data_IF_082384359657
#
_entry.id   IF_082384359657
#
_cell.length_a   1.000
_cell.length_b   1.000
_cell.length_c   1.000
_cell.angle_alpha   90.00
_cell.angle_beta   90.00
_cell.angle_gamma   90.00
#
_symmetry.space_group_name_H-M   'P 1'
#
loop_
_entity.id
_entity.type
_entity.pdbx_description
1 polymer ?
#
# COMPACT_ATOMS: atom_id res chain seq x y z
N UNK A 1 -22.65 -12.24 26.57
CA UNK A 1 -21.76 -11.06 27.61
C UNK A 1 -21.01 -10.15 26.07
N UNK A 2 -21.63 -9.38 26.15
CA UNK A 2 -21.06 -8.13 25.56
C UNK A 2 -19.67 -8.00 25.24
N UNK A 3 -18.72 -8.48 23.80
CA UNK A 3 -17.16 -7.84 23.65
C UNK A 3 -17.86 -7.13 22.34
N UNK A 4 -18.91 -6.32 21.95
CA UNK A 4 -18.54 -5.65 21.17
C UNK A 4 -17.54 -4.63 21.52
N UNK A 5 -16.77 -3.92 20.19
CA UNK A 5 -16.04 -2.95 20.73
C UNK A 5 -14.56 -2.91 21.17
N UNK A 6 -13.71 -3.59 20.19
CA UNK A 6 -12.91 -2.83 19.77
C UNK A 6 -12.59 -2.93 18.17
N UNK A 7 -13.74 -2.32 17.76
CA UNK A 7 -13.40 -1.42 16.44
C UNK A 7 -13.40 -0.22 17.06
N UNK A 8 -11.75 -0.54 17.15
CA UNK A 8 -11.03 0.64 17.57
C UNK A 8 -10.58 0.70 16.25
N UNK A 9 -11.13 1.77 15.54
CA UNK A 9 -10.29 2.84 14.92
C UNK A 9 -9.40 3.09 14.81
N UNK A 10 -8.66 2.14 13.56
CA UNK A 10 -8.01 2.73 12.32
C UNK A 10 -8.79 2.58 11.22
N UNK A 11 -9.42 3.50 11.17
CA UNK A 11 -9.72 4.24 10.17
C UNK A 11 -9.43 5.73 10.06
N UNK A 12 -8.43 4.99 8.34
CA UNK A 12 -7.88 6.09 7.51
C UNK A 12 -6.56 6.10 7.82
N UNK A 13 -5.79 6.08 7.20
CA UNK A 13 -5.04 6.31 6.50
C UNK A 13 -5.37 7.30 5.52
N UNK A 14 -5.84 8.07 5.42
CA UNK A 14 -6.44 9.56 4.32
C UNK A 14 -5.48 9.53 3.21
N UNK A 15 -5.83 8.82 2.16
CA UNK A 15 -5.45 9.16 1.07
C UNK A 15 -5.62 10.00 0.52
N UNK A 16 -6.98 10.50 0.75
CA UNK A 16 -7.96 11.31 0.11
C UNK A 16 -7.16 12.68 0.65
N UNK A 17 -6.59 13.21 1.49
CA UNK A 17 -6.13 14.02 2.57
C UNK A 17 -4.35 13.53 2.31
N UNK A 18 -3.73 13.20 1.93
CA UNK A 18 -1.97 13.58 1.89
C UNK A 18 -1.52 14.63 1.99
N UNK A 19 -1.03 15.45 3.21
CA UNK A 19 0.01 16.33 3.21
C UNK A 19 0.80 16.17 2.38
N UNK A 20 1.45 17.65 2.03
CA UNK A 20 2.80 18.03 1.63
C UNK A 20 3.55 16.80 1.83
N UNK A 21 4.08 16.92 2.82
CA UNK A 21 5.35 15.92 3.59
C UNK A 21 5.29 14.60 2.76
N UNK A 22 4.23 13.38 2.92
CA UNK A 22 3.89 12.85 2.79
C UNK A 22 3.77 12.41 0.58
N UNK A 23 3.42 13.29 0.40
CA UNK A 23 3.22 13.84 -1.44
C UNK A 23 4.77 13.58 -1.82
N UNK A 24 5.63 14.31 -1.18
CA UNK A 24 7.00 14.22 -1.27
C UNK A 24 7.50 13.17 -0.80
N UNK A 25 7.45 12.12 -0.14
CA UNK A 25 8.33 11.42 0.48
C UNK A 25 7.74 10.37 -0.77
N UNK A 26 6.45 10.14 -1.02
CA UNK A 26 5.96 9.07 -2.43
C UNK A 26 6.55 9.36 -3.56
N UNK A 27 6.59 10.82 -3.92
CA UNK A 27 7.26 11.45 -5.21
C UNK A 27 8.82 10.80 -4.84
N UNK A 28 9.27 10.92 -3.96
CA UNK A 28 10.98 10.53 -3.81
C UNK A 28 11.01 8.89 -4.06
N UNK A 29 10.57 8.19 -3.54
CA UNK A 29 10.29 6.80 -3.29
C UNK A 29 9.91 5.74 -4.24
N UNK A 30 8.59 6.47 -5.13
CA UNK A 30 7.75 6.00 -6.36
C UNK A 30 8.52 5.60 -7.40
N UNK A 31 8.78 3.92 -7.49
CA UNK A 31 9.34 3.53 -8.23
C UNK A 31 8.52 2.27 -8.65
N UNK A 32 9.14 1.41 -10.07
CA UNK A 32 8.53 0.44 -10.57
C UNK A 32 8.97 -0.97 -9.75
N UNK A 33 8.64 -1.94 -9.33
CA UNK A 33 8.68 -2.81 -8.60
C UNK A 33 8.20 -4.10 -8.82
N UNK A 34 9.01 -5.56 -9.22
CA UNK A 34 8.30 -6.69 -10.19
C UNK A 34 7.93 -7.59 -8.85
N UNK A 35 6.76 -8.08 -9.43
CA UNK A 35 6.37 -9.35 -8.58
C UNK A 35 6.86 -10.18 -7.43
N UNK A 36 8.22 -10.16 -8.25
CA UNK A 36 9.13 -10.91 -7.39
C UNK A 36 9.66 -10.40 -5.95
N UNK A 37 10.11 -9.01 -6.44
CA UNK A 37 10.91 -8.27 -5.42
C UNK A 37 9.79 -7.69 -3.99
N UNK A 38 8.58 -7.69 -4.83
CA UNK A 38 7.10 -6.82 -3.61
C UNK A 38 6.96 -8.26 -3.21
N UNK A 39 7.22 -9.80 -3.85
CA UNK A 39 7.12 -11.02 -2.58
C UNK A 39 8.38 -10.64 -1.61
N UNK A 40 9.97 -10.70 -2.11
CA UNK A 40 10.46 -10.99 -1.15
C UNK A 40 10.32 -9.54 0.09
N UNK A 41 10.02 -8.36 -0.46
CA UNK A 41 9.37 -7.39 0.57
C UNK A 41 8.37 -8.03 1.26
N UNK A 42 7.62 -8.36 0.99
CA UNK A 42 6.38 -9.21 1.66
C UNK A 42 7.14 -9.97 2.49
N UNK A 43 8.16 -10.78 2.36
CA UNK A 43 8.39 -12.25 3.32
C UNK A 43 9.46 -11.41 4.44
N UNK A 44 10.13 -9.85 4.08
CA UNK A 44 10.96 -9.34 5.26
C UNK A 44 10.18 -9.04 5.95
N UNK A 45 9.21 -8.25 5.94
CA UNK A 45 7.88 -7.22 6.30
C UNK A 45 7.04 -8.48 7.39
N UNK A 46 6.01 -9.26 6.80
CA UNK A 46 5.37 -10.43 6.86
C UNK A 46 5.88 -12.02 7.36
N UNK A 47 7.41 -11.60 8.66
CA UNK A 47 7.62 -12.90 8.92
C UNK A 47 6.99 -13.82 9.39
N UNK A 48 5.62 -13.79 10.25
CA UNK A 48 5.38 -14.51 10.48
C UNK A 48 3.86 -15.26 9.83
N UNK A 49 3.65 -16.78 9.73
CA UNK A 49 2.91 -17.35 9.06
C UNK A 49 1.51 -16.92 9.48
N UNK A 50 0.92 -16.11 10.70
CA UNK A 50 0.03 -16.15 11.37
C UNK A 50 -0.37 -14.64 11.06
N UNK A 51 0.40 -13.88 10.79
CA UNK A 51 0.66 -12.44 10.49
C UNK A 51 -0.56 -12.17 9.63
N UNK A 52 -1.72 -11.62 9.89
CA UNK A 52 -2.84 -11.05 9.45
C UNK A 52 -2.50 -10.74 8.21
N UNK A 53 -1.97 -10.05 7.54
CA UNK A 53 -1.22 -9.00 6.37
C UNK A 53 -0.93 -10.14 5.43
N UNK A 54 -0.38 -10.95 6.10
CA UNK A 54 0.56 -12.22 4.83
C UNK A 54 -0.43 -12.17 4.05
N UNK A 55 -1.29 -13.06 3.82
CA UNK A 55 -2.58 -13.50 3.07
C UNK A 55 -2.85 -12.04 2.46
N UNK A 56 -3.70 -11.18 2.56
CA UNK A 56 -3.66 -10.32 1.78
C UNK A 56 -2.47 -9.44 1.03
N UNK A 57 -1.75 -9.33 1.38
CA UNK A 57 -1.01 -8.87 0.28
C UNK A 57 -0.17 -9.64 -0.40
N UNK A 58 -0.11 -11.46 -0.34
CA UNK A 58 0.60 -12.62 -1.00
C UNK A 58 -0.48 -12.16 -1.87
N UNK A 59 -1.83 -12.62 -1.89
CA UNK A 59 -2.63 -12.71 -2.59
C UNK A 59 -3.47 -11.30 -3.32
N UNK A 60 -2.92 -9.81 -3.21
CA UNK A 60 -2.90 -8.95 -4.13
C UNK A 60 -1.70 -9.38 -4.99
N UNK A 61 -0.75 -9.91 -5.18
CA UNK A 61 0.29 -10.17 -5.72
C UNK A 61 0.00 -10.57 -6.77
N UNK A 62 -1.02 -12.25 -6.39
CA UNK A 62 -0.55 -13.24 -6.83
C UNK A 62 -2.21 -13.05 -7.56
N UNK A 63 -3.12 -12.36 -7.63
CA UNK A 63 -4.39 -11.77 -8.40
C UNK A 63 -3.63 -10.89 -9.81
N UNK A 64 -2.70 -10.26 -9.27
CA UNK A 64 -2.30 -9.40 -9.94
C UNK A 64 -0.79 -9.18 -10.97
N UNK A 65 -0.84 -10.75 -10.68
CA UNK A 65 0.51 -11.68 -11.76
C UNK A 65 0.77 -10.91 -12.98
N UNK A 66 1.32 -10.54 -13.98
CA UNK A 66 2.00 -9.66 -14.98
C UNK A 66 1.95 -9.01 -15.34
N UNK A 67 1.21 -7.40 -14.04
CA UNK A 67 1.20 -6.41 -13.95
C UNK A 67 2.31 -5.83 -13.84
N UNK A 68 2.30 -4.44 -13.82
CA UNK A 68 3.23 -3.50 -13.39
C UNK A 68 3.29 -2.76 -12.23
N UNK A 69 3.59 -3.23 -11.07
CA UNK A 69 3.40 -2.78 -9.64
C UNK A 69 3.96 -1.45 -9.63
N UNK A 70 3.90 -0.66 -8.77
CA UNK A 70 4.99 0.35 -8.29
C UNK A 70 4.71 0.48 -6.57
N UNK A 71 5.71 0.82 -5.93
CA UNK A 71 5.90 0.80 -4.73
C UNK A 71 6.13 2.41 -4.07
N UNK A 72 5.38 2.57 -3.41
CA UNK A 72 6.29 3.90 -2.59
C UNK A 72 5.75 3.75 -0.93
N UNK A 73 6.79 4.83 -0.20
CA UNK A 73 7.10 4.88 1.00
C UNK A 73 6.58 6.16 1.35
N UNK A 74 5.51 6.74 2.56
CA UNK A 74 5.50 7.96 3.06
C UNK A 74 6.53 8.40 4.09
N UNK A 75 6.47 9.42 4.34
CA UNK A 75 7.34 10.05 5.90
C UNK A 75 7.42 9.25 7.31
N UNK A 76 5.58 8.95 7.12
CA UNK A 76 5.35 7.98 8.56
C UNK A 76 5.46 6.36 7.86
N UNK A 77 6.35 5.83 7.35
CA UNK A 77 6.20 4.42 6.94
C UNK A 77 5.38 3.66 6.46
N UNK A 78 4.10 4.67 5.73
CA UNK A 78 3.13 3.64 5.17
C UNK A 78 3.14 3.12 3.47
N UNK A 79 3.85 2.03 3.47
CA UNK A 79 3.70 1.64 2.49
C UNK A 79 2.62 1.27 1.44
N UNK A 80 2.97 2.14 0.01
CA UNK A 80 1.36 1.95 -0.72
C UNK A 80 2.32 0.95 -2.06
N UNK A 81 1.09 0.06 -2.77
CA UNK A 81 1.35 -0.77 -3.22
C UNK A 81 0.41 -0.36 -4.21
N UNK A 82 0.25 0.22 -5.80
CA UNK A 82 -0.04 0.33 -6.69
C UNK A 82 0.09 -0.89 -8.19
N UNK A 83 -0.72 -0.99 -8.68
CA UNK A 83 -1.17 -1.98 -9.71
C UNK A 83 -1.38 -1.37 -10.89
N UNK A 84 -0.49 -0.49 -11.68
CA UNK A 84 -0.93 0.41 -12.88
C UNK A 84 -2.08 -0.25 -13.73
N UNK A 85 -1.54 -1.22 -13.90
CA UNK A 85 -2.50 -1.83 -15.31
C UNK A 85 -4.08 -1.56 -15.10
N UNK A 86 -4.33 -2.06 -13.54
CA UNK A 86 -5.58 -2.61 -13.33
C UNK A 86 -5.67 -1.55 -12.34
N UNK A 87 -6.22 -0.32 -12.18
CA UNK A 87 -5.81 1.07 -11.26
C UNK A 87 -6.12 -0.08 -9.97
N UNK A 88 -5.70 -1.08 -9.64
CA UNK A 88 -5.50 -1.30 -7.71
C UNK A 88 -4.72 -0.89 -7.15
N UNK A 89 -4.82 -1.21 -5.61
CA UNK A 89 -3.74 -1.22 -5.32
C UNK A 89 -3.84 -0.64 -3.46
N UNK A 90 -2.98 -1.27 -2.69
CA UNK A 90 -3.25 -0.88 -1.12
C UNK A 90 -2.35 -0.23 -0.85
N UNK A 91 -2.63 -0.35 0.72
CA UNK A 91 -1.51 0.45 1.37
C UNK A 91 -1.70 -0.31 2.94
N UNK A 92 -0.23 -0.04 3.34
CA UNK A 92 -0.46 -1.15 5.08
C UNK A 92 0.90 0.02 5.73
N UNK A 93 0.42 -0.04 6.83
CA UNK A 93 1.65 -0.13 7.77
C UNK A 93 1.76 -1.04 8.75
N UNK A 94 2.87 -2.13 8.54
CA UNK A 94 3.37 -2.76 9.91
C UNK A 94 2.87 -2.69 11.24
N UNK A 95 2.68 -3.65 11.53
CA UNK A 95 2.04 -3.93 12.79
C UNK A 95 0.93 -2.63 13.07
N UNK A 96 0.30 -2.02 12.33
CA UNK A 96 -0.97 -1.31 12.47
C UNK A 96 -1.78 -1.50 11.54
N UNK A 97 -2.28 -1.26 10.60
CA UNK A 97 -2.99 -1.30 9.09
C UNK A 97 -2.99 -1.40 7.97
N UNK A 98 -3.91 -1.90 7.29
CA UNK A 98 -4.41 -1.83 5.92
C UNK A 98 -5.22 -1.15 5.56
N UNK A 99 -5.28 -1.23 3.86
CA UNK A 99 -6.37 -1.04 3.40
C UNK A 99 -6.12 -1.08 1.86
N UNK A 100 -7.29 -1.34 0.72
CA UNK A 100 -6.88 -0.63 -0.32
C UNK A 100 -7.02 0.96 -1.26
N UNK A 101 -6.44 0.72 -1.98
CA UNK A 101 -5.93 2.17 -1.98
C UNK A 101 -7.64 2.45 -2.82
N UNK A 102 -8.04 3.97 -2.30
CA UNK A 102 -9.55 4.62 -2.65
C UNK A 102 -9.20 5.34 -3.65
N UNK A 103 -9.80 5.42 -4.53
CA UNK A 103 -10.12 6.35 -5.89
C UNK A 103 -9.47 7.52 -5.79
N UNK A 104 -9.01 8.23 -4.68
CA UNK A 104 -8.06 9.79 -4.62
C UNK A 104 -6.83 8.96 -5.00
N UNK A 105 -6.51 7.98 -3.94
CA UNK A 105 -5.33 7.76 -3.80
C UNK A 105 -4.81 7.27 -4.85
N UNK A 106 -5.26 6.32 -5.57
CA UNK A 106 -5.29 5.81 -7.22
C UNK A 106 -4.97 6.89 -8.32
N UNK A 107 -5.74 8.00 -8.06
CA UNK A 107 -5.39 8.95 -8.86
C UNK A 107 -3.68 9.71 -8.80
N UNK A 108 -3.42 10.20 -7.51
CA UNK A 108 -2.26 10.45 -6.82
C UNK A 108 -0.92 9.72 -7.44
N UNK A 109 -1.10 8.42 -7.42
CA UNK A 109 0.04 7.43 -7.82
C UNK A 109 0.05 7.27 -9.19
N UNK A 110 -1.37 7.65 -10.06
CA UNK A 110 -1.32 7.72 -11.64
C UNK A 110 -0.46 9.28 -11.76
N UNK A 111 -0.80 10.40 -11.50
CA UNK A 111 -0.17 11.52 -10.87
C UNK A 111 1.13 11.84 -11.46
N UNK A 112 2.08 10.80 -10.07
CA UNK A 112 3.01 10.93 -9.47
C UNK A 112 3.89 9.79 -10.37
N UNK A 113 3.27 8.75 -11.29
CA UNK A 113 4.08 7.95 -12.12
C UNK A 113 3.87 8.84 -13.52
N UNK A 114 2.78 9.52 -14.37
CA UNK A 114 2.62 10.12 -15.25
C UNK A 114 3.65 11.33 -15.36
N UNK A 115 3.92 12.03 -14.13
CA UNK A 115 3.77 13.34 -14.15
C UNK A 115 5.49 13.74 -13.13
N UNK A 116 6.53 12.97 -13.77
CA UNK A 116 7.60 13.46 -13.63
C UNK A 116 8.39 15.05 -14.46
N UNK A 117 7.62 16.55 -13.63
CA UNK A 117 8.32 17.41 -14.00
C UNK A 117 9.06 17.96 -13.26
#
# INVERSE_FOLDING_TARGET
MLIEIISMAFEKFDLENLNKERRKAIAKSIRPISAEELKKLGEDIFRYVDDPWRETFFGFIAENRGSTFHHALTSDGVNIVYCRDKDKGMWFLPGTGKGPLQSRGRQIMKEMIGGGH
#
